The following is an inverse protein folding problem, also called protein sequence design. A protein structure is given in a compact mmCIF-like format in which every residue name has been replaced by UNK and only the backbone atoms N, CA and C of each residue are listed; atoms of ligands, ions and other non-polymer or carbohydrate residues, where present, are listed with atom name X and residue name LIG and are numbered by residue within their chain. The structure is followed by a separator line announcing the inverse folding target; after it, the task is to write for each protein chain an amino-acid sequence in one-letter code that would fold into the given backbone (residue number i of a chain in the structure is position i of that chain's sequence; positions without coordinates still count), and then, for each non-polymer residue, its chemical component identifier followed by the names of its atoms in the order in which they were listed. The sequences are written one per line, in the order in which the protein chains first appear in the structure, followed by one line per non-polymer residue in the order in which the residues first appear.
data_IF_395316135491
#
_entry.id   IF_395316135491
#
_cell.length_a   1.000
_cell.length_b   1.000
_cell.length_c   1.000
_cell.angle_alpha   90.00
_cell.angle_beta   90.00
_cell.angle_gamma   90.00
#
_symmetry.space_group_name_H-M   'P 1'
#
loop_
_entity.id
_entity.type
_entity.pdbx_description
1 polymer ?
#
# COMPACT_ATOMS: atom_id res chain seq x y z
N UNK A 1 14.15 -1.94 14.53
CA UNK A 1 13.11 -2.45 14.27
C UNK A 1 13.18 -3.98 13.69
N UNK A 2 11.92 -4.27 13.72
CA UNK A 2 11.50 -5.90 12.72
C UNK A 2 11.14 -5.41 11.21
N UNK A 3 11.64 -6.28 10.37
CA UNK A 3 10.93 -6.71 9.49
C UNK A 3 10.87 -7.69 8.94
N UNK A 4 9.96 -8.47 8.09
CA UNK A 4 9.79 -9.70 7.53
C UNK A 4 10.89 -9.59 5.92
N UNK A 5 12.35 -9.78 5.70
CA UNK A 5 13.19 -9.82 4.84
C UNK A 5 13.05 -10.59 3.51
N UNK A 6 12.15 -10.84 2.65
CA UNK A 6 12.24 -12.02 1.54
C UNK A 6 13.60 -11.92 0.92
N UNK A 7 14.54 -12.77 1.03
CA UNK A 7 15.58 -13.17 -0.02
C UNK A 7 15.39 -14.42 -0.75
N UNK A 8 16.75 -14.39 -1.45
CA UNK A 8 16.63 -15.41 -2.85
C UNK A 8 16.13 -16.77 -2.11
N UNK A 9 15.30 -17.40 -2.91
CA UNK A 9 15.10 -19.09 -3.19
C UNK A 9 13.84 -19.48 -2.02
N UNK A 10 13.10 -18.44 -1.65
CA UNK A 10 12.08 -18.64 -0.98
C UNK A 10 12.17 -18.48 1.09
N UNK A 11 13.62 -18.00 0.96
CA UNK A 11 13.82 -17.63 2.48
C UNK A 11 13.25 -16.45 2.83
N UNK A 12 12.42 -16.46 3.77
CA UNK A 12 12.03 -15.48 4.52
C UNK A 12 12.46 -15.50 6.22
N UNK A 13 12.48 -14.31 6.55
CA UNK A 13 13.20 -14.53 8.01
C UNK A 13 13.14 -12.88 8.57
N UNK A 14 12.74 -13.04 9.73
CA UNK A 14 12.91 -11.67 10.56
C UNK A 14 14.08 -10.85 10.78
N UNK A 15 14.65 -9.51 10.19
CA UNK A 15 15.17 -9.26 10.51
C UNK A 15 15.42 -8.08 11.13
N UNK A 16 16.57 -7.92 11.70
CA UNK A 16 16.64 -6.45 12.93
C UNK A 16 17.55 -5.46 12.26
N UNK A 17 16.83 -3.86 12.46
CA UNK A 17 17.84 -2.92 11.58
C UNK A 17 17.23 -1.57 12.21
N UNK A 18 18.22 -0.60 12.17
CA UNK A 18 17.97 0.54 13.12
C UNK A 18 16.52 1.25 11.86
N UNK A 19 15.51 2.00 13.01
CA UNK A 19 14.61 2.81 12.64
C UNK A 19 15.20 3.40 11.60
N UNK A 20 14.13 3.63 10.21
CA UNK A 20 14.95 4.44 9.16
C UNK A 20 14.35 5.98 9.36
N UNK A 21 15.25 6.44 9.24
CA UNK A 21 15.34 8.22 9.35
C UNK A 21 14.67 9.06 8.08
N UNK A 22 13.91 10.38 8.39
CA UNK A 22 13.34 10.86 7.07
C UNK A 22 14.63 11.53 6.67
N UNK A 23 14.79 11.64 5.39
CA UNK A 23 15.53 11.66 4.30
C UNK A 23 15.82 13.61 3.40
N UNK A 24 14.10 13.63 3.17
CA UNK A 24 13.45 14.10 2.27
C UNK A 24 12.15 15.18 3.21
N UNK A 25 12.22 16.38 2.89
CA UNK A 25 11.34 16.90 3.62
C UNK A 25 9.99 17.10 3.48
N UNK A 26 9.59 15.78 2.14
CA UNK A 26 8.64 15.20 1.66
C UNK A 26 7.95 14.21 2.24
N UNK A 27 8.56 13.85 3.09
CA UNK A 27 9.00 11.87 3.64
C UNK A 27 8.05 12.16 4.77
N UNK A 28 7.20 10.91 5.25
CA UNK A 28 6.55 11.46 6.61
C UNK A 28 6.93 9.33 6.82
N UNK A 29 7.35 9.42 8.40
CA UNK A 29 8.05 7.89 9.22
C UNK A 29 6.69 7.35 9.77
N UNK A 30 6.06 5.98 9.11
CA UNK A 30 4.85 5.65 9.82
C UNK A 30 5.16 4.39 10.32
N UNK A 31 4.59 4.37 11.72
CA UNK A 31 4.92 3.21 12.49
C UNK A 31 3.90 2.22 12.15
N UNK A 32 3.85 1.29 11.44
CA UNK A 32 2.72 0.45 11.24
C UNK A 32 2.20 -0.53 12.39
N UNK A 33 0.87 -0.52 12.11
CA UNK A 33 -0.22 -1.56 12.72
C UNK A 33 -0.95 -2.26 12.63
N UNK A 34 -0.72 -2.33 10.94
CA UNK A 34 -1.33 -3.24 10.40
C UNK A 34 -0.83 -3.74 9.16
N UNK A 35 -0.77 -4.70 8.64
CA UNK A 35 -0.52 -4.63 7.13
C UNK A 35 -1.06 -6.01 6.68
N UNK A 36 -1.83 -6.26 5.22
CA UNK A 36 -2.10 -7.13 4.58
C UNK A 36 -1.04 -8.41 4.14
N UNK A 37 -1.64 -9.54 3.85
CA UNK A 37 -0.08 -10.42 3.22
C UNK A 37 -1.80 -10.48 1.77
N UNK A 38 -0.92 -10.27 0.66
CA UNK A 38 -1.69 -9.85 -0.82
C UNK A 38 -1.80 -11.43 -2.10
N UNK A 39 -2.82 -12.24 -2.11
CA UNK A 39 -2.48 -13.07 -3.32
C UNK A 39 -0.98 -12.86 -3.65
N UNK A 40 -0.88 -11.18 -4.35
CA UNK A 40 0.22 -10.92 -5.15
C UNK A 40 1.55 -11.20 -4.22
N UNK A 41 1.57 -11.26 -3.18
CA UNK A 41 2.89 -11.38 -2.34
C UNK A 41 3.22 -13.11 -2.41
N UNK A 42 2.83 -13.93 -2.78
CA UNK A 42 2.93 -15.15 -2.49
C UNK A 42 4.21 -16.05 -3.70
N UNK A 43 3.54 -15.23 -4.83
CA UNK A 43 4.44 -15.60 -6.04
C UNK A 43 5.64 -14.98 -5.91
N UNK A 44 5.73 -13.77 -5.12
CA UNK A 44 6.77 -13.15 -5.05
C UNK A 44 8.04 -13.68 -4.15
N UNK A 45 7.26 -14.38 -2.86
CA UNK A 45 8.03 -15.28 -1.74
C UNK A 45 8.40 -16.58 -2.15
N UNK A 46 7.59 -17.14 -2.36
CA UNK A 46 7.75 -18.65 -3.08
C UNK A 46 7.75 -18.95 -4.71
N UNK A 47 8.16 -18.61 -5.25
CA UNK A 47 8.14 -18.40 -6.59
C UNK A 47 9.27 -17.93 -7.02
N UNK A 48 10.27 -16.83 -6.67
CA UNK A 48 11.25 -16.01 -7.06
C UNK A 48 10.48 -14.78 -7.74
N UNK A 49 9.32 -14.67 -7.32
CA UNK A 49 8.97 -13.35 -8.50
C UNK A 49 9.12 -12.02 -8.06
N UNK A 50 9.77 -11.86 -6.92
CA UNK A 50 10.08 -10.53 -6.51
C UNK A 50 10.67 -9.91 -7.81
N UNK A 51 10.92 -8.40 -7.39
CA UNK A 51 11.66 -7.72 -8.61
C UNK A 51 13.17 -7.48 -8.43
N UNK A 52 13.65 -7.64 -7.18
CA UNK A 52 15.20 -8.09 -6.74
C UNK A 52 14.92 -8.00 -5.46
N UNK A 53 16.15 -8.84 -4.74
CA UNK A 53 16.44 -8.79 -3.06
C UNK A 53 17.50 -8.78 -2.77
N UNK A 54 17.47 -8.49 -1.80
CA UNK A 54 16.91 -8.89 -0.87
C UNK A 54 15.49 -8.01 -0.79
N UNK A 55 13.99 -7.91 -0.34
CA UNK A 55 12.99 -7.00 0.01
C UNK A 55 12.09 -7.04 0.91
N UNK A 56 11.82 -6.50 1.44
CA UNK A 56 10.10 -6.12 2.47
C UNK A 56 9.15 -5.70 1.62
N UNK A 57 8.11 -7.01 1.58
CA UNK A 57 7.26 -7.17 0.88
C UNK A 57 5.86 -6.23 1.21
N UNK A 58 5.08 -6.02 1.21
CA UNK A 58 4.00 -5.65 1.89
C UNK A 58 3.40 -3.69 1.11
N UNK A 59 2.19 -3.86 0.69
CA UNK A 59 1.66 -2.85 0.36
C UNK A 59 0.27 -2.58 0.56
N UNK A 60 -0.05 -3.60 1.82
CA UNK A 60 -1.50 -3.02 2.10
C UNK A 60 -1.28 -3.11 3.80
N UNK A 61 -0.92 -2.02 4.31
CA UNK A 61 -0.55 -1.28 5.53
C UNK A 61 -1.70 -0.36 5.73
N UNK A 62 -1.90 0.06 7.13
CA UNK A 62 -1.85 1.03 8.06
C UNK A 62 -1.58 1.37 9.24
N UNK A 63 -0.95 2.37 9.63
CA UNK A 63 -0.04 2.79 10.90
C UNK A 63 -0.52 4.28 11.75
N UNK A 64 0.17 4.70 12.31
CA UNK A 64 0.39 5.68 12.47
C UNK A 64 1.58 6.86 12.42
N UNK A 65 1.70 7.83 12.25
CA UNK A 65 2.73 8.69 11.91
C UNK A 65 3.27 8.74 13.05
N UNK A 66 4.61 9.10 12.90
CA UNK A 66 5.80 8.78 14.24
C UNK A 66 6.57 9.80 13.46
N UNK A 67 6.66 10.52 12.53
CA UNK A 67 7.49 11.43 11.91
C UNK A 67 6.94 12.14 10.75
N UNK A 68 7.39 13.36 10.91
CA UNK A 68 7.22 13.55 9.32
C UNK A 68 8.29 15.09 8.81
N UNK A 69 9.02 14.95 7.97
CA UNK A 69 9.65 15.85 6.98
C UNK A 69 9.12 17.50 7.27
N UNK A 70 10.42 18.40 7.15
CA UNK A 70 9.95 19.86 7.30
C UNK A 70 9.11 20.53 6.34
N UNK A 71 8.86 19.56 5.10
CA UNK A 71 7.64 19.99 4.06
C UNK A 71 6.52 19.65 4.38
N UNK A 72 6.17 18.48 4.99
CA UNK A 72 4.64 18.10 5.69
C UNK A 72 4.15 18.81 6.53
N UNK A 73 2.89 19.67 6.63
CA UNK A 73 2.56 20.65 7.13
C UNK A 73 1.07 20.17 7.58
N UNK A 74 0.48 19.15 7.08
CA UNK A 74 -1.03 18.67 7.06
C UNK A 74 -1.07 17.19 7.87
N UNK A 75 -0.06 16.83 8.24
CA UNK A 75 -0.26 15.49 9.22
C UNK A 75 0.97 15.89 10.35
N UNK A 76 0.46 15.33 11.07
CA UNK A 76 1.43 15.08 12.65
C UNK A 76 1.51 13.87 13.00
N UNK A 77 2.49 13.44 14.25
CA UNK A 77 2.79 12.45 14.90
C UNK A 77 1.24 11.81 15.57
N UNK A 78 1.39 10.85 15.53
CA UNK A 78 -0.26 10.16 15.85
C UNK A 78 -1.41 10.02 15.01
N UNK A 79 -1.36 10.71 13.76
CA UNK A 79 -2.35 10.76 13.22
C UNK A 79 -2.46 9.23 12.17
N UNK A 80 -3.95 8.31 12.03
CA UNK A 80 -3.85 7.43 11.43
C UNK A 80 -3.65 7.61 9.98
N UNK A 81 -3.15 6.59 9.41
CA UNK A 81 -2.92 6.57 8.09
C UNK A 81 -2.61 5.16 7.14
N UNK A 82 -3.56 5.20 5.91
CA UNK A 82 -3.28 4.33 5.32
C UNK A 82 -2.27 3.99 3.73
N UNK A 83 -1.84 2.88 3.51
CA UNK A 83 -0.87 3.33 2.14
C UNK A 83 -1.78 3.48 0.93
N UNK A 84 -1.15 4.22 0.50
CA UNK A 84 -0.96 4.50 -1.39
C UNK A 84 -0.02 4.22 -1.80
N UNK A 85 0.23 2.79 -2.21
CA UNK A 85 1.22 1.86 -2.60
C UNK A 85 1.80 2.66 -4.25
N UNK A 86 1.24 2.89 -4.98
CA UNK A 86 1.53 3.71 -6.58
C UNK A 86 1.77 4.59 -6.16
N UNK A 87 3.39 5.04 -7.37
CA UNK A 87 4.46 5.87 -7.22
C UNK A 87 3.93 6.05 -8.98
N UNK A 88 3.55 5.98 -9.66
CA UNK A 88 3.19 7.43 -11.01
C UNK A 88 4.06 8.00 -11.49
N UNK A 89 4.30 8.28 -12.73
CA UNK A 89 5.23 9.03 -12.47
C UNK A 89 5.06 10.95 -13.19
N UNK A 90 3.80 10.68 -13.15
CA UNK A 90 3.09 12.23 -13.36
C UNK A 90 3.35 12.62 -14.87
N UNK A 91 3.91 12.65 -15.30
CA UNK A 91 4.21 13.18 -16.66
C UNK A 91 4.54 12.08 -17.96
N UNK A 92 4.07 11.11 -17.59
CA UNK A 92 3.46 10.31 -18.87
C UNK A 92 2.18 10.46 -19.23
N UNK A 93 1.97 9.95 -20.57
CA UNK A 93 0.76 10.73 -21.19
C UNK A 93 -0.31 10.10 -20.74
N UNK A 94 -0.38 8.67 -20.23
CA UNK A 94 -1.53 7.62 -19.25
C UNK A 94 -1.57 8.81 -17.95
N UNK A 95 -0.23 9.16 -17.46
CA UNK A 95 -0.23 9.91 -15.86
C UNK A 95 -1.46 10.81 -16.62
N UNK A 96 -1.13 11.88 -17.72
CA UNK A 96 -1.95 13.06 -17.94
C UNK A 96 -3.11 12.81 -18.08
N UNK A 97 -3.65 11.61 -18.52
CA UNK A 97 -4.84 10.97 -18.80
C UNK A 97 -5.55 10.88 -17.15
N UNK A 98 -4.79 10.99 -16.25
CA UNK A 98 -5.42 10.14 -15.01
C UNK A 98 -4.98 8.46 -15.12
N UNK A 99 -4.95 8.20 -16.07
CA UNK A 99 -4.64 6.68 -16.02
C UNK A 99 -3.37 5.98 -15.46
N UNK A 100 -3.19 6.74 -14.00
CA UNK A 100 -2.14 6.26 -13.26
C UNK A 100 -1.56 5.21 -13.04
N UNK A 101 -2.31 4.02 -12.89
CA UNK A 101 -2.05 2.45 -12.82
C UNK A 101 -1.70 1.94 -14.26
N UNK A 102 -1.89 2.74 -15.25
CA UNK A 102 -1.25 2.28 -16.50
C UNK A 102 0.34 3.28 -16.98
N UNK A 103 0.87 3.70 -15.80
CA UNK A 103 2.08 4.16 -15.79
C UNK A 103 3.05 3.46 -16.31
N UNK A 104 3.82 3.60 -17.32
CA UNK A 104 4.84 2.74 -17.41
C UNK A 104 6.12 2.82 -17.06
N UNK A 105 6.28 3.79 -15.88
CA UNK A 105 7.20 4.20 -15.29
C UNK A 105 7.20 4.20 -13.54
N UNK A 106 6.13 3.48 -13.52
CA UNK A 106 5.87 3.59 -11.83
C UNK A 106 6.80 2.89 -11.07
N UNK A 107 6.88 3.26 -9.93
CA UNK A 107 6.99 2.57 -8.66
C UNK A 107 5.88 2.17 -7.99
N UNK A 108 6.09 0.82 -6.71
CA UNK A 108 5.12 0.60 -6.20
C UNK A 108 5.72 0.29 -4.81
N UNK A 109 5.54 0.56 -3.89
CA UNK A 109 5.61 0.24 -2.25
C UNK A 109 5.71 -1.28 -1.61
N UNK A 110 6.64 -2.16 -1.68
CA UNK A 110 5.74 -3.76 -0.97
C UNK A 110 6.15 -4.42 -2.15
N UNK A 111 6.76 -3.76 -3.37
CA UNK A 111 6.53 -4.98 -4.71
C UNK A 111 8.12 -4.41 -5.52
N UNK A 112 8.31 -3.02 -5.93
CA UNK A 112 9.45 -2.69 -6.18
C UNK A 112 10.38 -1.68 -5.52
N UNK A 113 10.28 -1.67 -4.29
CA UNK A 113 11.12 -0.45 -2.82
C UNK A 113 10.04 -1.25 -1.65
N UNK A 114 11.09 -1.53 -0.95
CA UNK A 114 10.61 -2.06 0.77
C UNK A 114 9.33 -1.08 0.93
N UNK A 115 8.83 -2.10 2.00
CA UNK A 115 7.33 -2.24 2.16
C UNK A 115 6.50 -2.87 3.30
N UNK A 116 5.71 -2.62 3.67
CA UNK A 116 5.17 -2.32 5.35
C UNK A 116 5.35 -3.82 5.97
N UNK A 117 5.61 -5.40 5.47
CA UNK A 117 6.25 -6.25 6.42
C UNK A 117 7.22 -5.28 7.26
N UNK A 118 6.79 -4.65 8.27
CA UNK A 118 8.14 -3.77 8.79
C UNK A 118 7.24 -3.05 10.20
N UNK A 119 8.00 -2.95 11.08
CA UNK A 119 7.97 -2.07 12.19
C UNK A 119 7.55 -0.73 11.66
N UNK A 120 8.69 -0.24 11.10
CA UNK A 120 8.44 1.31 10.72
C UNK A 120 9.12 1.32 9.19
N UNK A 121 7.65 2.45 8.31
CA UNK A 121 8.60 2.69 6.62
C UNK A 121 8.57 3.93 6.60
N UNK A 122 9.28 4.93 5.66
CA UNK A 122 9.85 5.62 5.40
C UNK A 122 8.91 6.26 3.56
N UNK A 123 7.70 7.02 3.42
CA UNK A 123 7.32 6.90 2.55
C UNK A 123 6.76 8.52 2.17
N UNK A 124 6.62 8.72 0.66
CA UNK A 124 6.20 10.66 0.61
C UNK A 124 5.08 10.46 1.56
N UNK A 125 4.67 11.80 1.89
CA UNK A 125 3.96 12.54 2.15
C UNK A 125 2.58 12.09 1.37
N UNK A 126 2.13 12.27 -0.33
CA UNK A 126 1.55 11.43 -1.34
C UNK A 126 1.20 10.28 -1.13
N UNK A 127 1.99 9.38 -0.41
CA UNK A 127 1.81 7.84 -0.13
C UNK A 127 1.02 7.53 0.45
N UNK A 128 0.74 8.62 1.31
CA UNK A 128 -0.70 8.10 2.97
C UNK A 128 -1.50 8.73 2.86
N UNK A 129 -3.14 8.65 3.19
CA UNK A 129 -3.90 8.26 3.18
C UNK A 129 -4.30 8.79 4.89
N UNK A 130 -4.60 9.90 5.03
CA UNK A 130 -5.74 10.21 6.15
C UNK A 130 -6.72 9.70 6.43
N UNK A 131 -6.71 8.56 7.31
CA UNK A 131 -7.90 7.81 8.26
C UNK A 131 -8.97 8.81 9.12
N UNK A 132 -10.40 8.50 8.68
CA UNK A 132 -10.76 8.98 9.71
C UNK A 132 -10.54 8.98 11.46
N UNK A 133 -11.00 9.62 12.31
CA UNK A 133 -10.71 9.68 13.88
C UNK A 133 -10.90 8.33 14.22
N UNK A 134 -11.97 7.83 13.58
CA UNK A 134 -13.28 6.48 14.54
C UNK A 134 -13.30 5.39 13.43
N UNK A 135 -12.41 5.78 12.57
CA UNK A 135 -12.06 3.93 11.75
C UNK A 135 -11.04 3.54 12.36
N UNK A 136 -11.39 1.99 12.93
CA UNK A 136 -10.00 0.64 13.20
C UNK A 136 -8.79 1.23 12.32
N UNK A 137 -7.76 0.89 12.84
CA UNK A 137 -6.53 0.90 12.78
C UNK A 137 -6.44 0.07 11.34
N UNK A 138 -6.78 -1.24 12.02
CA UNK A 138 -6.96 -2.58 11.08
C UNK A 138 -7.57 -2.23 9.64
N UNK A 139 -8.40 -2.06 10.00
CA UNK A 139 -9.62 -1.54 8.58
C UNK A 139 -8.82 -0.61 8.06
N UNK A 140 -7.31 0.27 7.81
CA UNK A 140 -7.45 0.83 7.00
C UNK A 140 -5.62 0.09 6.47
N UNK A 141 -5.67 -0.80 6.90
CA UNK A 141 -4.90 -1.81 6.12
C UNK A 141 -5.72 -2.21 4.73
N UNK A 142 -6.94 -2.57 4.61
CA UNK A 142 -8.23 -2.78 3.55
C UNK A 142 -8.62 -1.64 2.91
N UNK A 143 -8.22 -0.28 2.82
CA UNK A 143 -8.11 0.89 2.15
C UNK A 143 -6.95 0.30 0.35
N UNK A 144 -6.06 -0.48 0.48
CA UNK A 144 -5.80 -0.59 -0.75
C UNK A 144 -6.76 -1.64 -1.39
N UNK A 145 -6.50 -2.97 -1.20
CA UNK A 145 -7.28 -4.19 -1.54
C UNK A 145 -9.03 -3.61 -2.01
N UNK A 146 -10.01 -2.46 -1.22
CA UNK A 146 -11.28 -2.00 -1.56
C UNK A 146 -11.18 -1.10 -2.75
N UNK A 147 -10.10 -0.51 -2.88
CA UNK A 147 -10.04 0.23 -4.48
C UNK A 147 -9.50 -0.64 -5.28
N UNK A 148 -9.41 -1.51 -5.59
CA UNK A 148 -9.10 -2.61 -6.42
C UNK A 148 -10.62 -2.88 -6.87
N UNK A 149 -11.45 -3.37 -5.50
CA UNK A 149 -13.06 -3.14 -6.08
C UNK A 149 -13.66 -2.34 -6.63
N UNK A 150 -13.73 -1.26 -6.00
CA UNK A 150 -14.49 0.11 -6.46
C UNK A 150 -13.97 0.34 -7.60
N UNK A 151 -12.62 0.27 -8.08
CA UNK A 151 -12.46 0.36 -9.17
C UNK A 151 -12.99 -0.02 -10.52
N UNK A 152 -13.25 -1.15 -10.34
CA UNK A 152 -14.03 -2.33 -11.56
C UNK A 152 -15.73 -1.89 -11.72
N UNK A 153 -16.13 -0.85 -10.27
CA UNK A 153 -17.49 0.12 -10.20
C UNK A 153 -17.08 1.33 -10.61
N UNK A 154 -16.33 2.10 -10.29
CA UNK A 154 -15.91 3.08 -10.97
C UNK A 154 -15.78 3.07 -12.72
N UNK A 155 -15.07 2.16 -12.76
CA UNK A 155 -15.35 1.76 -14.52
C UNK A 155 -16.69 1.50 -15.48
N UNK A 156 -17.32 0.54 -14.49
CA UNK A 156 -19.00 0.13 -14.69
C UNK A 156 -19.75 1.37 -14.61
N UNK A 157 -19.12 2.48 -13.93
CA UNK A 157 -20.10 3.91 -13.94
C UNK A 157 -21.26 3.49 -12.90
N UNK A 158 -20.77 2.82 -11.68
CA UNK A 158 -21.80 2.47 -10.49
C UNK A 158 -22.52 1.25 -10.76
N UNK A 159 -23.12 0.97 -9.66
CA UNK A 159 -24.41 -0.42 -10.25
C UNK A 159 -25.35 -0.25 -9.73
N UNK A 160 -26.17 1.19 -9.41
CA UNK A 160 -27.34 1.63 -8.86
C UNK A 160 -28.34 1.15 -9.82
N UNK A 161 -29.30 0.33 -9.64
CA UNK A 161 -30.75 0.08 -10.36
C UNK A 161 -29.99 -1.10 -11.47
N UNK A 162 -29.07 -1.87 -11.08
CA UNK A 162 -28.50 -2.83 -12.25
C UNK A 162 -28.03 -4.45 -11.17
N UNK A 163 -28.25 -5.34 -12.30
CA UNK A 163 -28.30 -6.57 -11.71
C UNK A 163 -26.61 -7.00 -11.48
N UNK A 164 -25.72 -7.00 -10.16
CA UNK A 164 -24.09 -7.46 -10.57
C UNK A 164 -23.99 -9.34 -10.22
N UNK A 165 -23.00 -9.86 -11.07
CA UNK A 165 -22.79 -10.84 -10.65
C UNK A 165 -21.03 -10.72 -10.25
N UNK A 166 -21.19 -11.33 -9.19
CA UNK A 166 -19.57 -11.24 -8.42
C UNK A 166 -19.29 -12.90 -8.69
N UNK A 167 -18.20 -12.99 -9.31
CA UNK A 167 -17.55 -14.39 -9.70
C UNK A 167 -16.71 -14.42 -8.82
N UNK A 168 -16.77 -15.23 -7.73
CA UNK A 168 -15.38 -15.91 -6.77
C UNK A 168 -15.86 -14.92 -5.56
N UNK A 169 -15.50 -15.55 -4.10
CA UNK A 169 -15.49 -15.29 -2.78
C UNK A 169 -14.08 -15.26 -2.03
N UNK A 170 -13.30 -14.92 -2.45
CA UNK A 170 -12.08 -14.43 -2.23
C UNK A 170 -12.32 -12.87 -1.53
N UNK A 171 -11.08 -12.47 -1.10
CA UNK A 171 -10.79 -11.15 -0.94
C UNK A 171 -11.54 -10.13 -1.37
N UNK A 172 -10.75 -10.17 -2.75
CA UNK A 172 -11.35 -9.11 -3.41
C UNK A 172 -12.61 -8.80 -3.87
N UNK A 173 -13.67 -10.02 -3.77
CA UNK A 173 -14.69 -10.61 -4.33
C UNK A 173 -15.81 -10.06 -3.10
N UNK A 174 -15.32 -10.05 -1.90
CA UNK A 174 -16.04 -10.11 -0.50
C UNK A 174 -15.96 -8.11 -0.24
N UNK A 175 -14.48 -7.58 -0.72
CA UNK A 175 -14.63 -5.95 -0.88
C UNK A 175 -15.46 -5.50 -1.95
N UNK A 176 -15.35 -6.03 -3.06
CA UNK A 176 -16.45 -5.55 -4.17
C UNK A 176 -17.58 -5.64 -4.11
N UNK A 177 -18.09 -6.86 -3.22
CA UNK A 177 -20.04 -6.79 -2.04
C UNK A 177 -19.55 -5.38 -1.63
N UNK A 178 -19.36 -5.03 -0.82
CA UNK A 178 -18.88 -3.70 0.79
C UNK A 178 -18.95 -2.67 -0.12
N UNK A 179 -18.64 -2.55 -1.45
CA UNK A 179 -18.23 -1.33 -2.17
C UNK A 179 -18.96 -0.74 -3.40
N UNK A 180 -19.90 -1.92 -3.64
CA UNK A 180 -20.76 -1.94 -4.85
C UNK A 180 -21.98 -1.37 -4.74
#
# INVERSE_FOLDING_TARGET
MKSVVNDTDGIVRVAESVIPEIKHQDEVRVKIASSGLCGSDLPRIFKNGAHYYPITLGHEFSGYIDAVGSGVDDLHPGDAVACVPLLPCFTCPECLKGFYSQCAKYDFIGSRRDGGFAEYIVVKRKNVFALPTDMPIEDGAFIEPITVGLHAFHLAQGCENKNVIIIGAGTIGLLAIQCG
#
